data_IF_809881078060
#
_entry.id   IF_809881078060
#
_cell.length_a   1.000
_cell.length_b   1.000
_cell.length_c   1.000
_cell.angle_alpha   90.00
_cell.angle_beta   90.00
_cell.angle_gamma   90.00
#
_symmetry.space_group_name_H-M   'P 1'
#
loop_
_entity.id
_entity.type
_entity.pdbx_description
1 polymer ?
#
# COMPACT_ATOMS: atom_id res chain seq x y z
N UNK A 1 2.64 11.67 -14.96
CA UNK A 1 2.42 11.13 -13.97
C UNK A 1 4.11 10.33 -12.67
N UNK A 2 3.71 11.19 -11.53
CA UNK A 2 4.96 10.84 -11.40
C UNK A 2 4.71 10.19 -9.57
N UNK A 3 5.81 10.28 -8.83
CA UNK A 3 5.63 9.69 -6.61
C UNK A 3 5.93 8.10 -7.34
N UNK A 4 6.61 7.64 -8.19
CA UNK A 4 7.19 6.18 -7.42
C UNK A 4 8.20 6.54 -6.25
N UNK A 5 7.53 5.27 -5.34
CA UNK A 5 8.22 5.23 -4.03
C UNK A 5 8.26 6.39 -3.19
N UNK A 6 7.40 7.54 -3.51
CA UNK A 6 6.69 8.69 -2.94
C UNK A 6 5.30 8.24 -2.60
N UNK A 7 4.79 9.17 -1.43
CA UNK A 7 3.63 9.03 -0.87
C UNK A 7 2.75 9.66 -1.12
N UNK A 8 2.34 10.55 -2.39
CA UNK A 8 1.16 10.62 -3.35
C UNK A 8 1.68 10.48 -4.44
N UNK A 9 0.93 10.24 -5.52
CA UNK A 9 0.46 10.31 -7.19
C UNK A 9 0.58 11.94 -7.35
N UNK A 10 1.45 12.40 -8.18
CA UNK A 10 0.93 13.61 -8.86
C UNK A 10 1.45 13.37 -10.48
N UNK A 11 0.69 14.80 -10.79
CA UNK A 11 1.09 14.85 -12.19
C UNK A 11 1.26 15.85 -12.75
N UNK A 12 1.94 15.88 -13.72
CA UNK A 12 2.24 17.50 -14.27
C UNK A 12 1.62 17.79 -15.86
N UNK A 13 0.80 19.09 -16.01
CA UNK A 13 -0.22 19.47 -16.58
C UNK A 13 -0.07 20.30 -17.67
N UNK A 14 0.77 20.36 -18.97
CA UNK A 14 0.94 21.02 -19.44
C UNK A 14 -0.39 21.35 -20.54
N UNK A 15 -0.29 22.88 -20.11
CA UNK A 15 -1.90 23.88 -20.79
C UNK A 15 -1.09 24.33 -22.78
N UNK A 16 -2.48 24.22 -23.34
CA UNK A 16 -2.28 24.69 -24.40
C UNK A 16 -1.69 25.99 -24.59
N UNK A 17 -1.00 26.28 -26.15
CA UNK A 17 -0.56 27.59 -26.06
C UNK A 17 -1.51 28.30 -25.74
N UNK A 18 -2.38 28.67 -26.11
CA UNK A 18 -3.35 29.74 -25.92
C UNK A 18 -3.47 30.18 -24.76
N UNK A 19 -3.46 29.41 -23.64
CA UNK A 19 -3.54 29.15 -22.29
C UNK A 19 -2.54 29.21 -21.28
N UNK A 20 -1.21 29.45 -21.92
CA UNK A 20 0.17 29.38 -21.41
C UNK A 20 0.47 31.25 -20.19
N UNK A 21 -0.63 32.11 -20.85
CA UNK A 21 -0.38 33.17 -19.95
C UNK A 21 -1.37 32.54 -18.17
N UNK A 22 -1.71 31.64 -18.50
CA UNK A 22 -2.68 31.53 -17.06
C UNK A 22 -1.54 30.56 -16.14
N UNK A 23 0.06 30.35 -16.83
CA UNK A 23 0.84 30.00 -15.98
C UNK A 23 1.30 31.12 -15.17
N UNK A 24 1.54 31.95 -15.51
CA UNK A 24 2.38 33.61 -14.94
C UNK A 24 1.84 34.01 -13.76
N UNK A 25 0.40 33.49 -13.31
CA UNK A 25 -0.48 34.73 -12.26
C UNK A 25 -0.68 33.57 -11.43
N UNK A 26 -0.57 34.01 -10.22
CA UNK A 26 -1.46 33.06 -9.21
C UNK A 26 -3.01 32.61 -9.77
N UNK A 27 -3.85 33.83 -10.32
CA UNK A 27 -4.79 33.99 -10.05
C UNK A 27 -5.16 33.25 -11.56
N UNK A 28 -4.51 32.86 -12.30
CA UNK A 28 -4.19 31.69 -14.14
C UNK A 28 -4.16 30.63 -13.30
N UNK A 29 -3.39 30.11 -12.67
CA UNK A 29 -2.85 29.00 -11.88
C UNK A 29 -4.30 28.38 -11.45
N UNK A 30 -5.05 29.07 -10.45
CA UNK A 30 -6.21 28.84 -9.73
C UNK A 30 -7.24 28.45 -10.39
N UNK A 31 -7.27 29.35 -11.82
CA UNK A 31 -8.32 29.02 -12.87
C UNK A 31 -8.02 28.00 -13.33
N UNK A 32 -6.78 27.82 -14.07
CA UNK A 32 -6.52 26.81 -15.07
C UNK A 32 -6.60 25.16 -13.80
N UNK A 33 -6.62 25.51 -12.60
CA UNK A 33 -6.66 24.02 -11.42
C UNK A 33 -8.39 23.81 -11.80
N UNK A 34 -9.06 25.23 -11.61
CA UNK A 34 -10.46 25.21 -11.45
C UNK A 34 -11.16 23.70 -12.64
N UNK A 35 -10.61 24.82 -13.99
CA UNK A 35 -10.59 24.09 -15.17
C UNK A 35 -10.60 22.48 -15.43
N UNK A 36 -9.04 22.50 -14.92
CA UNK A 36 -9.15 20.86 -14.95
C UNK A 36 -9.54 19.99 -13.50
N UNK A 37 -10.30 20.34 -12.46
CA UNK A 37 -10.55 19.47 -11.43
C UNK A 37 -11.62 18.79 -11.48
N UNK A 38 -12.11 19.17 -12.31
CA UNK A 38 -13.50 17.88 -12.84
C UNK A 38 -13.26 16.76 -13.80
N UNK A 39 -12.15 16.63 -15.00
CA UNK A 39 -11.70 15.61 -15.04
C UNK A 39 -10.52 14.75 -14.09
N UNK A 40 -9.99 15.38 -13.13
CA UNK A 40 -9.05 14.94 -12.27
C UNK A 40 -10.38 13.77 -11.02
N UNK A 41 -11.37 14.52 -11.02
CA UNK A 41 -12.39 14.00 -10.13
C UNK A 41 -12.77 12.82 -10.97
N UNK A 42 -13.27 12.61 -11.76
CA UNK A 42 -13.51 11.28 -13.14
C UNK A 42 -12.07 10.45 -13.03
N UNK A 43 -11.19 10.81 -12.69
CA UNK A 43 -9.92 10.46 -13.37
C UNK A 43 -9.63 9.09 -11.55
N UNK A 44 -10.34 10.27 -10.57
CA UNK A 44 -9.64 9.93 -9.08
C UNK A 44 -10.83 8.69 -8.88
N UNK A 45 -11.93 9.09 -9.07
CA UNK A 45 -13.49 7.52 -9.37
C UNK A 45 -13.18 6.23 -9.89
N UNK A 46 -12.43 5.97 -11.01
CA UNK A 46 -11.70 5.36 -11.73
C UNK A 46 -10.52 4.40 -10.96
N UNK A 47 -10.05 5.10 -10.16
CA UNK A 47 -8.67 4.83 -9.83
C UNK A 47 -8.40 4.17 -8.28
N UNK A 48 -7.57 3.60 -7.67
CA UNK A 48 -7.08 2.87 -6.38
C UNK A 48 -7.30 4.36 -5.43
N UNK A 49 -7.74 4.06 -4.16
CA UNK A 49 -7.43 5.34 -3.14
C UNK A 49 -6.08 5.72 -2.96
N UNK A 50 -5.18 4.98 -2.91
CA UNK A 50 -3.60 5.22 -2.65
C UNK A 50 -3.11 6.35 -4.08
N UNK A 51 -4.11 6.06 -5.53
CA UNK A 51 -3.48 6.16 -6.50
C UNK A 51 -3.99 7.91 -7.21
N UNK A 52 -4.91 8.28 -6.32
CA UNK A 52 -5.64 9.38 -6.46
C UNK A 52 -5.39 10.96 -6.29
N UNK A 53 -5.42 11.91 -7.27
CA UNK A 53 -4.29 12.83 -7.11
C UNK A 53 -5.44 14.03 -6.15
N UNK A 54 -4.55 15.11 -5.89
CA UNK A 54 -4.69 16.02 -4.82
C UNK A 54 -4.50 17.02 -5.63
N UNK A 55 -5.22 18.35 -4.96
CA UNK A 55 -5.05 19.74 -5.79
C UNK A 55 -3.27 20.12 -5.71
N UNK A 56 -3.35 19.69 -4.58
CA UNK A 56 -1.29 19.99 -4.28
C UNK A 56 -0.53 19.25 -5.06
N UNK A 57 -0.69 17.96 -5.59
CA UNK A 57 0.39 17.30 -6.19
C UNK A 57 0.08 17.35 -7.82
N UNK A 58 -0.73 18.46 -8.21
CA UNK A 58 -0.51 18.77 -9.38
C UNK A 58 0.42 20.25 -9.64
N UNK A 59 0.86 19.80 -10.81
CA UNK A 59 2.33 20.76 -10.94
C UNK A 59 1.44 20.92 -12.43
N UNK A 60 1.73 22.46 -12.86
CA UNK A 60 1.49 23.23 -13.75
C UNK A 60 3.11 23.22 -14.64
N UNK A 61 3.02 22.72 -15.84
CA UNK A 61 4.41 22.40 -16.65
C UNK A 61 4.70 24.03 -17.21
N UNK A 62 5.76 24.83 -17.00
CA UNK A 62 6.83 26.05 -17.16
C UNK A 62 6.73 25.91 -18.76
N UNK A 63 5.89 27.25 -19.37
CA UNK A 63 5.80 27.15 -20.89
C UNK A 63 7.11 26.88 -21.73
N UNK A 64 8.01 27.74 -20.76
CA UNK A 64 9.00 27.87 -21.05
C UNK A 64 10.16 26.33 -21.04
N UNK A 65 10.04 25.48 -20.39
CA UNK A 65 10.20 24.38 -20.53
C UNK A 65 9.51 23.08 -20.76
N UNK A 66 8.70 23.36 -21.31
CA UNK A 66 7.79 22.38 -22.42
C UNK A 66 8.39 20.87 -21.97
N UNK A 67 7.34 19.87 -21.83
CA UNK A 67 7.33 18.30 -21.91
C UNK A 67 8.72 17.79 -22.73
N UNK A 68 9.61 17.38 -22.76
CA UNK A 68 10.38 16.31 -23.81
C UNK A 68 9.25 15.23 -24.46
N UNK A 69 9.24 15.65 -26.06
CA UNK A 69 8.87 14.51 -26.71
C UNK A 69 9.28 13.75 -27.26
N UNK A 70 9.25 12.53 -28.28
CA UNK A 70 9.63 11.55 -29.13
C UNK A 70 9.45 11.68 -30.45
N UNK A 71 10.08 11.27 -31.35
CA UNK A 71 9.62 11.38 -32.98
C UNK A 71 8.71 11.41 -33.17
N UNK A 72 7.70 9.86 -32.28
CA UNK A 72 5.89 10.38 -32.42
C UNK A 72 5.39 11.16 -31.74
N UNK A 73 5.65 12.16 -31.65
CA UNK A 73 4.71 13.35 -30.62
C UNK A 73 4.57 12.85 -29.27
N UNK A 74 4.53 11.22 -29.13
CA UNK A 74 4.70 10.60 -27.37
C UNK A 74 5.69 12.10 -26.07
N UNK A 75 5.20 11.65 -25.29
CA UNK A 75 5.94 12.60 -23.79
C UNK A 75 7.05 11.66 -23.43
N UNK A 76 8.10 11.90 -23.63
CA UNK A 76 9.46 11.23 -23.37
C UNK A 76 9.17 11.41 -21.66
N UNK A 77 8.66 10.10 -20.64
CA UNK A 77 8.49 10.45 -19.50
C UNK A 77 9.80 10.55 -18.36
N UNK A 78 10.80 9.16 -18.60
CA UNK A 78 11.97 9.76 -17.91
C UNK A 78 12.87 11.00 -18.20
N UNK A 79 12.71 11.54 -19.78
CA UNK A 79 13.51 12.97 -19.89
C UNK A 79 12.30 14.39 -18.97
N UNK A 80 10.52 13.50 -19.05
CA UNK A 80 10.38 14.77 -18.21
C UNK A 80 10.25 15.11 -16.67
N UNK A 81 10.61 13.75 -15.96
CA UNK A 81 10.78 13.26 -14.89
C UNK A 81 12.22 13.97 -14.23
N UNK A 82 13.21 13.75 -14.72
CA UNK A 82 14.81 14.41 -14.74
C UNK A 82 14.56 15.95 -15.24
N UNK A 83 13.75 16.86 -16.01
CA UNK A 83 13.36 18.11 -16.23
C UNK A 83 12.72 18.99 -15.22
N UNK A 84 11.93 18.13 -14.70
CA UNK A 84 11.35 18.86 -13.35
C UNK A 84 11.40 17.94 -12.61
N UNK A 85 12.47 17.53 -12.09
CA UNK A 85 12.85 16.79 -10.77
C UNK A 85 13.21 17.84 -9.52
N UNK A 86 13.79 18.74 -9.73
CA UNK A 86 13.60 19.20 -8.54
C UNK A 86 12.22 20.18 -7.97
N UNK A 87 11.19 20.37 -9.64
CA UNK A 87 10.07 21.14 -8.83
C UNK A 87 9.14 19.75 -8.21
N UNK A 88 9.14 18.74 -8.77
CA UNK A 88 8.53 17.70 -7.71
C UNK A 88 9.15 17.26 -6.63
N UNK A 89 10.60 17.09 -6.50
CA UNK A 89 10.80 17.34 -4.98
C UNK A 89 10.79 18.51 -4.23
N UNK A 90 10.39 19.85 -4.72
CA UNK A 90 9.96 21.02 -3.82
C UNK A 90 8.79 20.74 -3.44
N UNK A 91 7.52 20.33 -4.43
CA UNK A 91 6.48 20.05 -4.27
C UNK A 91 6.25 18.86 -3.24
N UNK A 92 6.67 17.84 -2.95
CA UNK A 92 7.21 17.24 -2.06
C UNK A 92 7.73 17.45 -0.70
N UNK A 93 8.72 17.81 -0.69
CA UNK A 93 8.81 19.04 0.40
C UNK A 93 7.99 19.70 1.11
N UNK A 94 7.19 20.46 0.48
CA UNK A 94 6.21 21.75 0.68
C UNK A 94 4.73 20.72 1.36
N UNK A 95 4.58 19.45 0.58
CA UNK A 95 3.65 18.73 1.19
C UNK A 95 4.16 18.20 2.84
N UNK A 96 5.09 17.89 3.26
CA UNK A 96 5.87 17.26 4.08
C UNK A 96 6.32 18.54 5.27
N UNK A 97 6.14 19.41 4.68
CA UNK A 97 6.37 20.93 5.36
C UNK A 97 5.08 21.15 6.30
N UNK A 98 4.49 21.45 5.50
CA UNK A 98 2.66 21.29 5.77
C UNK A 98 2.30 21.11 6.82
N UNK A 99 2.94 19.54 6.29
CA UNK A 99 2.20 18.19 7.59
C UNK A 99 3.55 18.61 8.58
N UNK A 100 4.39 18.84 7.86
CA UNK A 100 5.64 19.37 9.61
C UNK A 100 5.66 20.65 10.17
N UNK A 101 4.91 21.80 9.74
CA UNK A 101 5.13 22.47 10.36
C UNK A 101 3.99 23.19 11.47
N UNK A 102 4.46 22.40 12.34
CA UNK A 102 3.50 22.74 13.72
C UNK A 102 2.70 24.18 13.87
N UNK A 103 3.36 25.59 12.62
CA UNK A 103 2.57 26.83 12.60
C UNK A 103 0.99 26.85 12.37
N UNK A 104 0.13 25.97 13.40
CA UNK A 104 -1.03 26.22 13.38
C UNK A 104 -1.81 24.78 14.28
N UNK A 105 -1.45 23.93 14.49
CA UNK A 105 -2.07 22.62 14.50
C UNK A 105 -2.14 22.92 15.99
N UNK A 106 -2.89 23.36 16.68
CA UNK A 106 -3.77 23.39 18.45
C UNK A 106 -3.68 22.15 18.80
N UNK A 107 -3.25 22.12 20.00
CA UNK A 107 -3.11 20.98 20.72
C UNK A 107 -4.59 20.41 21.13
N UNK A 108 -4.79 18.97 21.55
CA UNK A 108 -6.32 19.22 22.32
C UNK A 108 -6.10 20.23 24.06
N UNK A 109 -7.63 20.80 24.09
CA UNK A 109 -8.09 20.91 24.97
C UNK A 109 -7.10 20.94 26.23
N UNK A 110 -7.12 19.14 26.57
CA UNK A 110 -6.61 18.71 27.53
C UNK A 110 -6.26 17.28 26.92
N UNK A 111 -4.80 16.88 27.78
CA UNK A 111 -4.48 15.26 27.74
C UNK A 111 -4.71 14.98 28.63
N UNK A 112 -5.35 15.00 29.39
CA UNK A 112 -6.03 14.02 30.26
C UNK A 112 -7.69 13.30 30.06
N UNK A 113 -8.02 14.28 29.19
CA UNK A 113 -9.85 14.52 29.13
C UNK A 113 -9.55 14.02 27.50
N UNK A 114 -10.33 12.01 27.86
CA UNK A 114 -10.84 11.69 27.07
C UNK A 114 -11.67 12.17 25.84
N UNK A 115 -12.54 12.56 25.98
CA UNK A 115 -13.41 13.34 25.29
C UNK A 115 -12.47 14.56 24.24
N UNK A 116 -11.48 15.27 24.97
CA UNK A 116 -11.01 16.26 24.41
C UNK A 116 -10.15 15.76 23.24
N UNK A 117 -9.40 14.75 23.82
CA UNK A 117 -8.49 13.87 22.62
C UNK A 117 -9.00 13.46 21.48
N UNK A 118 -10.43 12.64 21.82
CA UNK A 118 -10.97 11.72 20.51
C UNK A 118 -11.51 13.18 19.65
N UNK A 119 -12.12 14.30 20.54
CA UNK A 119 -12.30 15.06 19.36
C UNK A 119 -11.20 15.53 18.85
N UNK A 120 -10.36 16.24 18.91
CA UNK A 120 -9.30 16.14 18.12
C UNK A 120 -8.50 15.34 17.14
N UNK A 121 -8.07 13.86 17.79
CA UNK A 121 -7.43 13.05 16.95
C UNK A 121 -8.79 12.87 15.65
N UNK A 122 -9.85 12.56 16.08
CA UNK A 122 -10.88 12.37 15.04
C UNK A 122 -10.52 13.88 14.21
N UNK A 123 -10.57 15.17 14.26
CA UNK A 123 -10.41 16.06 13.29
C UNK A 123 -9.14 15.90 12.67
N UNK A 124 -7.57 15.60 13.23
CA UNK A 124 -7.03 15.93 12.57
C UNK A 124 -6.62 14.23 11.55
N UNK A 125 -7.69 12.73 11.89
CA UNK A 125 -7.43 11.86 10.83
C UNK A 125 -8.31 12.41 9.72
N UNK A 126 -9.74 12.81 10.00
CA UNK A 126 -10.23 13.92 8.86
C UNK A 126 -9.48 14.62 8.03
N UNK A 127 -8.85 15.44 8.45
CA UNK A 127 -7.82 15.91 7.88
C UNK A 127 -6.80 15.29 6.96
N UNK A 128 -6.48 14.89 7.81
CA UNK A 128 -5.31 13.64 6.67
C UNK A 128 -6.17 12.53 6.05
N UNK A 129 -7.49 12.12 6.30
CA UNK A 129 -7.79 11.36 5.14
C UNK A 129 -9.10 12.12 4.01
N UNK A 130 -9.25 13.35 4.31
CA UNK A 130 -10.11 14.37 3.43
C UNK A 130 -10.94 13.76 3.73
N UNK A 131 -11.78 13.31 4.72
CA UNK A 131 -13.10 12.54 4.39
C UNK A 131 -13.50 12.12 6.10
N UNK A 132 -14.89 12.02 6.44
CA UNK A 132 -15.43 11.82 7.83
C UNK A 132 -15.50 9.81 7.61
N UNK A 133 -14.34 9.83 9.39
CA UNK A 133 -14.76 8.58 9.41
C UNK A 133 -15.53 8.24 10.93
N UNK A 134 -15.91 6.96 10.86
CA UNK A 134 -16.10 6.51 12.25
C UNK A 134 -15.21 5.98 13.36
N UNK A 135 -15.50 6.61 14.59
CA UNK A 135 -14.40 6.06 15.45
C UNK A 135 -14.60 5.41 16.01
N UNK A 136 -15.94 4.28 16.18
CA UNK A 136 -15.42 3.19 16.16
C UNK A 136 -15.03 1.87 15.29
N UNK A 137 -15.31 2.31 13.85
CA UNK A 137 -14.84 1.22 13.11
C UNK A 137 -13.27 1.36 12.80
N UNK A 138 -12.54 0.51 12.07
CA UNK A 138 -11.19 0.44 11.61
C UNK A 138 -10.66 1.27 10.66
N UNK A 139 -9.70 2.08 11.48
CA UNK A 139 -9.10 2.99 10.42
C UNK A 139 -8.78 2.69 9.10
N UNK A 140 -7.84 1.67 9.31
CA UNK A 140 -7.30 1.03 8.01
C UNK A 140 -8.39 0.53 6.97
N UNK A 141 -9.20 0.17 7.33
CA UNK A 141 -10.29 -0.27 6.56
C UNK A 141 -11.18 1.05 5.99
N UNK A 142 -11.15 2.37 6.88
CA UNK A 142 -11.22 3.98 6.27
C UNK A 142 -10.39 4.14 5.76
N UNK A 143 -9.80 3.58 4.96
CA UNK A 143 -8.62 4.15 4.37
C UNK A 143 -7.43 4.66 4.54
N UNK A 144 -7.22 4.51 6.04
CA UNK A 144 -5.90 4.88 6.85
C UNK A 144 -4.87 3.60 5.78
N UNK A 145 -3.59 3.75 5.57
CA UNK A 145 -2.30 3.33 5.15
C UNK A 145 -1.01 3.49 6.21
N UNK A 146 -0.19 2.77 5.68
CA UNK A 146 1.49 3.05 6.33
C UNK A 146 1.27 4.81 6.30
N UNK A 147 0.95 5.24 5.21
CA UNK A 147 1.90 6.68 4.99
C UNK A 147 0.96 7.40 6.14
N UNK A 148 -0.41 7.35 5.85
CA UNK A 148 -1.39 7.84 6.75
C UNK A 148 -1.14 7.93 8.13
N UNK A 149 -0.98 6.75 8.68
CA UNK A 149 -0.30 6.30 10.06
C UNK A 149 0.90 7.15 9.93
N UNK A 150 2.14 6.96 9.38
CA UNK A 150 3.44 7.72 9.75
C UNK A 150 3.07 9.57 9.62
N UNK A 151 1.82 9.91 8.84
CA UNK A 151 1.49 11.40 9.18
C UNK A 151 1.30 11.39 10.21
N UNK A 152 0.33 11.04 10.91
CA UNK A 152 -0.34 10.79 12.31
C UNK A 152 0.61 10.52 13.57
N UNK A 153 1.56 9.91 13.03
CA UNK A 153 2.63 9.67 14.23
C UNK A 153 3.57 10.70 14.43
N UNK A 154 3.93 11.80 13.36
CA UNK A 154 4.44 12.64 13.57
C UNK A 154 3.76 13.92 14.20
N UNK A 155 2.59 14.14 13.77
CA UNK A 155 1.77 15.48 14.17
C UNK A 155 1.28 15.02 15.46
N UNK A 156 0.97 13.36 16.19
CA UNK A 156 1.42 13.37 17.67
C UNK A 156 2.62 13.68 18.61
N UNK A 157 3.57 13.17 17.44
CA UNK A 157 4.80 13.59 18.27
C UNK A 157 5.32 15.12 18.56
N UNK A 158 4.88 15.71 17.52
CA UNK A 158 4.90 17.51 17.45
C UNK A 158 3.89 18.10 18.23
N UNK A 159 2.81 17.72 18.22
CA UNK A 159 2.09 18.30 19.35
C UNK A 159 2.35 17.75 20.85
N UNK A 160 2.48 16.84 21.19
CA UNK A 160 3.26 16.35 22.40
C UNK A 160 4.77 17.12 22.97
N UNK A 161 5.76 17.31 22.02
CA UNK A 161 6.65 17.51 22.18
C UNK A 161 6.59 19.41 22.75
N UNK A 162 5.47 20.10 21.81
CA UNK A 162 5.61 21.41 22.23
C UNK A 162 4.54 21.88 23.63
N UNK A 163 4.01 20.34 23.78
CA UNK A 163 3.23 20.98 25.05
C UNK A 163 4.31 21.24 26.66
N UNK A 164 4.14 22.67 27.01
CA UNK A 164 5.09 22.91 28.26
C UNK A 164 4.94 21.95 29.57
N UNK A 165 4.04 21.10 29.56
CA UNK A 165 4.40 19.91 30.57
C UNK A 165 4.95 18.86 30.52
N UNK A 166 5.83 18.67 31.22
CA UNK A 166 7.29 17.47 31.51
C UNK A 166 6.37 16.03 30.97
N UNK A 167 5.75 15.68 31.41
CA UNK A 167 4.65 14.28 31.36
C UNK A 167 4.42 14.57 30.15
N UNK A 168 3.67 15.01 28.92
CA UNK A 168 2.98 15.47 28.37
C UNK A 168 4.48 14.78 26.87
N UNK A 169 5.50 16.04 27.39
CA UNK A 169 6.48 15.98 26.72
C UNK A 169 7.05 14.39 26.11
N UNK A 170 6.68 13.95 27.67
CA UNK A 170 7.81 12.38 27.89
C UNK A 170 6.96 11.41 27.03
N UNK A 171 5.30 11.36 26.85
CA UNK A 171 4.60 10.59 25.74
C UNK A 171 4.99 10.56 24.73
N UNK A 172 5.51 11.56 23.79
CA UNK A 172 6.46 11.90 22.74
C UNK A 172 7.14 10.39 22.58
N UNK A 173 8.29 10.05 23.53
CA UNK A 173 9.16 9.18 23.08
C UNK A 173 8.26 7.79 23.33
N UNK A 174 7.15 7.88 23.61
CA UNK A 174 6.78 6.17 24.12
C UNK A 174 5.83 5.91 22.90
N UNK A 175 5.43 7.33 21.93
CA UNK A 175 4.47 6.86 20.90
C UNK A 175 5.04 6.21 19.67
N UNK A 176 4.69 5.11 19.21
CA UNK A 176 5.78 4.51 17.95
C UNK A 176 4.75 4.37 16.86
N UNK A 177 5.45 3.61 15.51
CA UNK A 177 4.04 3.42 14.53
C UNK A 177 3.47 2.13 15.32
N UNK A 178 4.07 1.36 16.12
CA UNK A 178 3.05 0.12 16.58
C UNK A 178 2.10 0.79 17.61
N UNK A 179 2.13 1.53 17.80
CA UNK A 179 1.38 2.50 19.00
C UNK A 179 0.13 2.88 17.79
N UNK A 180 0.21 2.99 16.61
CA UNK A 180 -0.70 3.31 15.47
C UNK A 180 -1.47 1.99 14.77
N UNK A 181 -0.63 1.11 14.40
CA UNK A 181 -0.81 -0.22 14.30
C UNK A 181 -2.16 -0.90 14.60
N UNK A 182 -1.42 -1.18 15.89
CA UNK A 182 -2.03 -1.66 17.30
C UNK A 182 -3.03 -0.68 17.94
N UNK A 183 -3.80 0.13 17.86
CA UNK A 183 -4.05 0.54 18.10
C UNK A 183 -5.71 1.03 16.47
N UNK A 184 -6.24 0.35 16.27
CA UNK A 184 -7.07 0.48 14.90
C UNK A 184 -7.91 1.34 14.52
N UNK A 185 -8.69 1.71 16.24
CA UNK A 185 -9.56 2.39 16.21
C UNK A 185 -9.32 4.13 16.96
N UNK A 186 -10.12 4.72 16.82
CA UNK A 186 -9.74 5.99 17.09
C UNK A 186 -10.08 5.85 18.94
N UNK A 187 -11.17 5.26 19.44
CA UNK A 187 -11.13 4.83 20.60
C UNK A 187 -10.13 4.31 21.06
N UNK A 188 -9.47 3.04 20.85
CA UNK A 188 -8.52 2.51 21.50
C UNK A 188 -7.11 3.70 21.28
N UNK A 189 -6.96 4.28 20.08
CA UNK A 189 -5.92 5.42 20.36
C UNK A 189 -5.54 6.70 20.99
N UNK A 190 -6.88 6.71 21.54
CA UNK A 190 -7.26 8.04 22.74
C UNK A 190 -6.82 7.07 23.91
N UNK A 191 -7.29 6.11 24.15
CA UNK A 191 -7.38 5.46 25.46
C UNK A 191 -5.64 5.65 25.37
N UNK A 192 -5.20 5.22 24.62
CA UNK A 192 -3.12 4.80 25.13
C UNK A 192 -2.82 6.19 25.16
N UNK A 193 -3.65 7.02 24.56
CA UNK A 193 -3.18 8.93 24.55
C UNK A 193 -2.99 9.40 25.72
N UNK A 194 -4.29 9.12 26.38
CA UNK A 194 -4.53 9.64 27.49
C UNK A 194 -3.49 8.59 28.96
N UNK A 195 -3.36 7.76 28.27
CA UNK A 195 -2.78 6.45 29.27
C UNK A 195 -1.35 7.14 29.32
N UNK A 196 -0.80 7.70 28.27
CA UNK A 196 0.33 7.96 28.23
C UNK A 196 0.68 9.08 28.93
N UNK A 197 -0.48 10.19 28.75
CA UNK A 197 -0.10 11.32 29.24
C UNK A 197 -0.48 11.64 30.64
N UNK A 198 -1.05 10.54 31.48
CA UNK A 198 -1.61 10.77 33.25
C UNK A 198 -0.91 9.69 33.79
N UNK A 199 -0.19 8.38 33.05
CA UNK A 199 0.45 7.49 34.10
C UNK A 199 1.94 7.34 34.00
N UNK A 200 2.64 7.51 35.35
CA UNK A 200 4.05 7.45 34.80
C UNK A 200 4.65 5.96 34.73
N UNK A 201 3.61 4.84 35.26
CA UNK A 201 3.65 3.32 35.28
C UNK A 201 2.40 2.82 34.34
N UNK A 202 3.17 3.16 33.12
CA UNK A 202 2.60 2.37 32.01
C UNK A 202 2.69 0.82 32.44
N UNK A 203 1.87 -0.10 33.24
CA UNK A 203 2.13 -1.15 32.76
C UNK A 203 2.11 -1.55 30.97
N UNK A 204 3.24 -1.28 30.29
CA UNK A 204 3.71 -1.46 29.22
C UNK A 204 2.93 -3.22 29.27
N UNK A 205 2.24 -3.16 27.86
CA UNK A 205 1.88 -4.21 27.60
C UNK A 205 3.24 -4.46 26.54
N UNK A 206 3.97 -5.38 27.03
CA UNK A 206 5.41 -5.35 26.50
C UNK A 206 4.74 -5.26 25.10
N UNK A 207 5.13 -5.11 24.19
CA UNK A 207 4.41 -5.07 22.56
C UNK A 207 5.12 -5.94 21.78
N UNK A 208 6.88 -7.08 22.16
CA UNK A 208 7.26 -7.76 22.39
C UNK A 208 6.41 -8.76 22.85
N UNK A 209 5.59 -9.17 24.17
CA UNK A 209 5.33 -10.14 24.78
C UNK A 209 3.84 -10.20 23.97
N UNK A 210 2.89 -9.50 23.57
CA UNK A 210 1.73 -9.51 23.18
C UNK A 210 1.94 -9.92 20.85
N UNK A 211 3.25 -9.47 20.94
CA UNK A 211 3.23 -9.91 19.65
C UNK A 211 3.82 -11.91 19.70
N UNK A 212 4.65 -12.12 20.50
CA UNK A 212 4.78 -13.44 20.77
C UNK A 212 3.54 -14.35 20.92
N UNK A 213 2.40 -13.28 22.04
CA UNK A 213 1.77 -13.95 22.27
C UNK A 213 0.66 -14.31 20.97
N UNK A 214 0.58 -13.19 19.77
CA UNK A 214 0.06 -13.56 18.49
C UNK A 214 0.06 -14.80 17.96
N UNK A 215 1.86 -14.93 17.68
CA UNK A 215 2.06 -15.70 16.78
C UNK A 215 2.09 -17.28 17.51
N UNK A 216 2.15 -17.14 18.98
CA UNK A 216 1.91 -18.48 19.51
C UNK A 216 0.60 -19.05 19.69
N UNK A 217 -0.29 -17.72 19.15
CA UNK A 217 -2.10 -18.55 19.01
C UNK A 217 -2.21 -18.95 17.14
N UNK A 218 -1.30 -18.04 16.45
CA UNK A 218 -1.44 -18.61 15.55
C UNK A 218 -0.85 -19.78 14.90
N UNK A 219 0.56 -20.26 15.97
CA UNK A 219 1.05 -21.67 15.94
C UNK A 219 0.17 -22.74 16.07
N UNK A 220 -0.32 -22.39 17.41
CA UNK A 220 -1.51 -23.13 18.05
C UNK A 220 -2.66 -23.44 17.14
N UNK A 221 -3.13 -22.65 16.86
CA UNK A 221 -4.34 -22.19 15.56
C UNK A 221 -4.00 -23.43 14.17
N UNK A 222 -2.69 -23.40 13.98
CA UNK A 222 -2.54 -24.45 12.76
C UNK A 222 -2.01 -25.52 13.16
N UNK A 223 -1.82 -25.49 14.08
CA UNK A 223 -1.00 -27.14 14.68
C UNK A 223 -1.76 -28.18 14.60
N UNK A 224 -3.17 -27.86 14.92
CA UNK A 224 -3.75 -29.40 15.35
C UNK A 224 -3.87 -30.34 14.35
N UNK A 225 -3.79 -29.53 12.96
CA UNK A 225 -4.04 -30.98 11.75
C UNK A 225 -2.81 -31.01 10.69
N UNK A 226 -1.28 -30.53 11.66
CA UNK A 226 -0.14 -30.67 11.24
C UNK A 226 0.00 -32.30 10.65
N UNK A 227 0.30 -33.00 9.97
CA UNK A 227 0.50 -34.46 9.46
C UNK A 227 1.56 -34.47 10.59
N UNK A 228 1.49 -35.42 11.29
CA UNK A 228 3.32 -35.94 12.05
C UNK A 228 3.79 -36.23 10.67
N UNK A 229 5.05 -35.72 10.57
CA UNK A 229 6.20 -35.83 9.68
C UNK A 229 6.99 -37.18 9.60
N UNK A 230 5.79 -38.60 9.44
CA UNK A 230 6.58 -39.40 9.39
C UNK A 230 7.50 -39.09 8.20
N UNK A 231 8.63 -39.26 8.57
CA UNK A 231 10.15 -40.00 7.47
C UNK A 231 9.03 -40.07 6.69
N UNK A 232 9.00 -39.06 5.45
CA UNK A 232 8.58 -39.33 3.80
C UNK A 232 10.29 -39.69 3.54
N UNK A 233 10.54 -41.01 2.94
CA UNK A 233 11.07 -40.85 2.48
C UNK A 233 11.42 -40.56 0.95
N UNK A 234 12.18 -39.23 1.18
CA UNK A 234 12.51 -38.09 0.66
C UNK A 234 13.50 -38.64 -0.94
N UNK A 235 12.60 -39.10 -1.98
CA UNK A 235 13.19 -39.72 -2.53
C UNK A 235 13.04 -38.69 -3.88
N UNK A 236 14.83 -38.36 -4.13
CA UNK A 236 15.01 -37.24 -5.52
C UNK A 236 14.21 -36.94 -6.23
N UNK A 237 13.19 -35.88 -6.35
CA UNK A 237 12.56 -36.15 -8.17
C UNK A 237 12.87 -35.34 -8.57
N UNK A 238 13.14 -36.49 -9.69
CA UNK A 238 13.50 -36.03 -10.91
C UNK A 238 12.98 -34.75 -11.62
N UNK A 239 11.74 -34.34 -11.51
CA UNK A 239 11.53 -32.74 -11.93
C UNK A 239 10.15 -32.59 -10.69
N UNK A 240 10.24 -31.05 -10.34
CA UNK A 240 9.92 -30.12 -9.61
C UNK A 240 8.79 -29.14 -10.15
N UNK A 241 7.74 -29.48 -9.17
CA UNK A 241 6.20 -28.93 -9.53
C UNK A 241 5.90 -28.08 -8.54
N UNK A 242 5.77 -26.59 -8.72
CA UNK A 242 5.47 -25.23 -7.91
C UNK A 242 4.55 -24.15 -7.75
N UNK A 243 4.25 -24.46 -6.80
CA UNK A 243 3.03 -23.07 -6.44
C UNK A 243 3.59 -21.83 -5.92
N UNK A 244 3.74 -20.90 -6.92
CA UNK A 244 3.92 -19.45 -6.70
C UNK A 244 3.01 -18.58 -7.00
N UNK A 245 2.92 -17.81 -5.48
CA UNK A 245 1.82 -16.51 -5.19
C UNK A 245 2.13 -15.36 -5.93
N UNK A 246 1.49 -14.50 -5.75
CA UNK A 246 1.91 -12.98 -6.12
C UNK A 246 2.56 -12.71 -7.42
N UNK A 247 3.25 -13.44 -8.06
CA UNK A 247 3.90 -13.38 -9.50
C UNK A 247 3.35 -12.50 -10.35
N UNK A 248 2.48 -11.40 -10.28
CA UNK A 248 2.68 -10.14 -11.00
C UNK A 248 2.86 -8.69 -10.12
N UNK A 249 3.55 -9.30 -8.88
CA UNK A 249 4.78 -8.44 -7.83
C UNK A 249 6.07 -8.12 -8.64
N UNK A 250 6.76 -7.38 -8.12
CA UNK A 250 8.05 -6.84 -7.60
C UNK A 250 8.87 -8.46 -7.76
N UNK A 251 8.86 -8.82 -6.39
CA UNK A 251 9.89 -10.14 -6.25
C UNK A 251 8.99 -11.42 -7.41
N UNK A 252 7.70 -11.55 -7.28
CA UNK A 252 7.31 -13.03 -8.04
C UNK A 252 7.70 -12.98 -9.05
N UNK A 253 7.44 -12.09 -10.48
CA UNK A 253 7.77 -11.97 -11.64
C UNK A 253 8.53 -12.32 -11.74
N UNK A 254 9.68 -12.00 -10.93
CA UNK A 254 11.70 -12.79 -11.15
C UNK A 254 12.06 -13.89 -10.86
N UNK A 255 10.63 -14.46 -9.59
CA UNK A 255 11.18 -15.93 -9.74
C UNK A 255 10.18 -16.31 -10.47
N UNK A 256 9.10 -16.15 -11.11
CA UNK A 256 8.11 -16.55 -12.10
C UNK A 256 9.25 -16.82 -13.16
N UNK A 257 9.98 -15.94 -13.77
CA UNK A 257 10.44 -15.88 -14.86
C UNK A 257 11.91 -16.94 -14.62
N UNK A 258 12.66 -16.62 -13.50
CA UNK A 258 13.32 -18.02 -13.24
C UNK A 258 12.92 -19.74 -12.96
N UNK A 259 11.80 -19.83 -12.82
CA UNK A 259 10.87 -21.02 -12.37
C UNK A 259 10.92 -21.35 -13.91
N UNK A 260 10.51 -20.72 -15.23
CA UNK A 260 10.12 -21.02 -16.11
C UNK A 260 11.05 -21.59 -17.14
N UNK A 261 12.63 -21.00 -16.70
CA UNK A 261 13.52 -21.05 -17.89
C UNK A 261 14.32 -22.67 -16.75
N UNK A 262 14.12 -22.72 -15.67
CA UNK A 262 14.82 -24.13 -14.97
C UNK A 262 13.85 -25.47 -15.76
N UNK A 263 14.88 -26.22 -16.10
CA UNK A 263 14.93 -27.36 -16.75
C UNK A 263 14.64 -28.71 -15.40
N UNK A 264 14.83 -28.33 -14.62
CA UNK A 264 14.14 -29.52 -13.12
C UNK A 264 12.58 -28.65 -13.13
N UNK A 265 12.31 -27.73 -13.07
CA UNK A 265 10.92 -27.34 -12.81
C UNK A 265 10.23 -27.70 -14.53
N UNK A 266 9.36 -28.54 -13.62
CA UNK A 266 7.71 -29.67 -15.01
C UNK A 266 6.81 -28.52 -14.71
N UNK A 267 6.50 -28.00 -13.84
CA UNK A 267 4.90 -27.13 -13.87
C UNK A 267 5.43 -26.12 -12.81
N UNK A 268 4.56 -25.19 -12.94
CA UNK A 268 4.27 -23.92 -12.41
C UNK A 268 2.45 -23.69 -12.53
N UNK A 269 2.40 -23.61 -11.34
CA UNK A 269 1.07 -22.47 -11.15
C UNK A 269 1.22 -21.16 -10.49
N UNK A 270 0.96 -20.38 -11.28
CA UNK A 270 1.08 -18.80 -10.73
C UNK A 270 -0.29 -18.55 -10.28
N UNK A 271 -0.10 -18.30 -9.21
CA UNK A 271 -2.05 -18.30 -8.25
C UNK A 271 -1.86 -16.76 -7.85
N UNK A 272 -2.86 -16.09 -8.47
CA UNK A 272 -2.87 -14.77 -7.97
C UNK A 272 -4.39 -14.48 -7.45
N UNK A 273 -4.37 -13.32 -6.66
CA UNK A 273 -5.66 -12.93 -6.43
C UNK A 273 -6.67 -12.31 -7.55
N UNK A 274 -8.24 -12.90 -7.78
CA UNK A 274 -8.82 -12.85 -8.65
C UNK A 274 -9.08 -11.01 -8.64
N UNK A 275 -8.92 -10.17 -10.27
CA UNK A 275 -9.29 -8.74 -10.27
C UNK A 275 -10.20 -8.83 -11.78
N UNK A 276 -10.61 -7.41 -11.94
CA UNK A 276 -11.58 -7.28 -13.02
C UNK A 276 -10.35 -7.60 -14.65
N UNK A 277 -9.42 -7.63 -14.33
CA UNK A 277 -8.48 -8.00 -15.88
C UNK A 277 -8.38 -9.51 -15.74
N UNK A 278 -8.26 -10.38 -16.78
CA UNK A 278 -7.34 -11.79 -16.82
C UNK A 278 -5.69 -11.69 -16.23
N UNK A 279 -5.58 -12.49 -15.63
CA UNK A 279 -4.24 -12.73 -14.88
C UNK A 279 -3.03 -12.90 -16.07
N UNK A 280 -3.20 -13.41 -16.80
CA UNK A 280 -2.42 -13.27 -18.15
C UNK A 280 -2.23 -12.14 -18.57
N UNK A 281 -3.21 -11.12 -18.83
CA UNK A 281 -2.59 -9.52 -19.31
C UNK A 281 -1.76 -8.76 -18.02
N UNK A 282 -2.56 -9.08 -17.14
CA UNK A 282 -1.74 -8.59 -16.01
C UNK A 282 0.03 -9.16 -15.28
N UNK A 283 0.03 -10.11 -15.79
CA UNK A 283 1.02 -11.03 -15.92
C UNK A 283 2.20 -10.72 -16.92
N UNK A 284 1.80 -10.36 -18.07
CA UNK A 284 2.30 -9.74 -19.48
C UNK A 284 2.58 -8.32 -18.98
N UNK A 285 2.10 -7.48 -18.67
CA UNK A 285 2.18 -6.31 -18.22
C UNK A 285 3.04 -6.25 -17.34
N UNK A 286 3.08 -6.63 -16.38
CA UNK A 286 4.23 -6.69 -14.85
C UNK A 286 5.59 -7.21 -15.36
N UNK A 287 5.42 -8.40 -16.43
CA UNK A 287 6.74 -8.66 -17.53
C UNK A 287 7.58 -7.29 -17.92
N UNK A 288 6.03 -6.31 -19.15
CA UNK A 288 6.67 -5.71 -19.51
C UNK A 288 7.96 -4.52 -18.81
N UNK A 289 6.67 -4.53 -17.63
CA UNK A 289 7.07 -3.13 -16.82
C UNK A 289 8.46 -3.65 -15.99
N UNK A 290 8.76 -5.12 -16.02
CA UNK A 290 9.91 -4.89 -15.18
C UNK A 290 11.14 -5.81 -16.13
N UNK A 291 10.78 -5.00 -17.19
CA UNK A 291 11.85 -5.75 -18.31
C UNK A 291 12.08 -7.49 -18.96
N UNK A 292 11.22 -7.92 -18.33
CA UNK A 292 10.97 -9.55 -18.48
C UNK A 292 11.07 -10.18 -20.07
N UNK A 293 11.25 -11.12 -20.09
CA UNK A 293 10.88 -12.09 -21.55
C UNK A 293 9.73 -12.49 -21.73
N UNK A 294 8.73 -11.84 -22.09
CA UNK A 294 7.45 -11.92 -22.42
C UNK A 294 7.31 -13.29 -23.18
N UNK A 295 8.45 -13.99 -23.69
CA UNK A 295 8.03 -15.22 -24.26
C UNK A 295 8.30 -16.72 -22.99
N UNK A 296 8.88 -15.98 -22.20
CA UNK A 296 9.02 -17.42 -21.42
C UNK A 296 6.96 -17.32 -21.04
N UNK A 297 6.40 -16.59 -20.94
CA UNK A 297 4.99 -16.72 -20.35
C UNK A 297 4.16 -17.57 -21.53
N UNK A 298 4.71 -17.78 -22.52
CA UNK A 298 4.19 -18.91 -23.48
C UNK A 298 4.55 -20.35 -23.10
N UNK A 299 4.87 -20.41 -22.06
CA UNK A 299 5.62 -21.69 -21.74
C UNK A 299 4.90 -22.44 -21.41
N UNK A 300 4.61 -23.91 -22.09
CA UNK A 300 3.98 -25.02 -21.42
C UNK A 300 3.79 -25.43 -20.22
N UNK A 301 4.58 -25.35 -19.64
CA UNK A 301 5.02 -25.25 -17.69
C UNK A 301 4.08 -24.23 -17.10
N UNK A 302 3.34 -23.27 -17.76
CA UNK A 302 2.87 -22.36 -17.16
C UNK A 302 1.48 -22.36 -16.38
N UNK A 303 0.85 -22.48 -16.00
CA UNK A 303 -0.35 -22.38 -15.02
C UNK A 303 -1.03 -21.21 -14.66
N UNK A 304 -1.90 -20.52 -15.04
CA UNK A 304 -1.98 -19.32 -14.55
C UNK A 304 -3.54 -19.41 -13.71
N UNK A 305 -3.91 -19.50 -12.72
CA UNK A 305 -5.04 -19.98 -11.23
C UNK A 305 -4.94 -18.71 -10.84
N UNK A 306 -6.50 -18.17 -10.95
CA UNK A 306 -7.51 -17.34 -10.01
C UNK A 306 -7.58 -17.95 -8.67
N UNK A 307 -6.78 -17.01 -7.31
CA UNK A 307 -7.21 -18.11 -6.06
C UNK A 307 -7.76 -17.03 -5.21
N UNK A 308 -8.57 -17.24 -4.11
CA UNK A 308 -8.53 -16.56 -3.21
C UNK A 308 -7.64 -16.86 -1.55
N UNK A 309 -6.73 -16.44 -1.17
CA UNK A 309 -6.44 -17.58 -0.13
C UNK A 309 -6.78 -17.35 0.85
N UNK A 310 -8.27 -16.97 1.13
CA UNK A 310 -8.56 -16.44 2.80
C UNK A 310 -9.74 -18.01 2.79
N UNK A 311 -9.89 -18.30 1.38
CA UNK A 311 -11.19 -19.63 1.16
C UNK A 311 -10.35 -20.82 1.78
N UNK A 312 -10.38 -22.25 2.77
CA UNK A 312 -9.99 -22.94 2.94
C UNK A 312 -9.78 -24.01 1.07
N UNK A 313 -10.56 -24.00 0.21
CA UNK A 313 -9.55 -24.49 -0.78
C UNK A 313 -8.85 -23.73 -1.64
N UNK A 314 -8.38 -22.05 -1.13
CA UNK A 314 -7.76 -21.50 -1.87
C UNK A 314 -8.86 -20.60 -3.41
N UNK A 315 -10.21 -20.80 -3.24
CA UNK A 315 -11.14 -21.04 -4.30
C UNK A 315 -10.78 -21.53 -5.52
N UNK A 316 -9.97 -23.10 -5.59
CA UNK A 316 -9.59 -23.45 -6.68
C UNK A 316 -10.79 -24.57 -6.90
N UNK A 317 -10.96 -25.08 -8.36
CA UNK A 317 -11.53 -25.86 -8.61
C UNK A 317 -10.81 -26.95 -8.05
N UNK A 318 -12.06 -28.13 -7.67
CA UNK A 318 -11.70 -29.30 -6.80
C UNK A 318 -10.27 -30.24 -7.79
N UNK A 319 -10.05 -29.76 -9.16
CA UNK A 319 -9.71 -30.53 -9.75
C UNK A 319 -8.21 -30.44 -9.78
N UNK A 320 -7.89 -28.99 -10.08
CA UNK A 320 -6.99 -28.23 -9.68
C UNK A 320 -5.96 -28.02 -8.15
N UNK A 321 -6.87 -28.17 -7.24
CA UNK A 321 -6.37 -28.47 -6.26
C UNK A 321 -6.26 -29.45 -5.58
N UNK A 322 -6.40 -31.01 -6.06
CA UNK A 322 -6.27 -32.05 -5.47
C UNK A 322 -5.13 -32.20 -6.79
N UNK A 323 -4.58 -31.49 -8.20
CA UNK A 323 -3.71 -32.11 -8.06
C UNK A 323 -2.06 -31.00 -7.84
N UNK A 324 -2.65 -30.06 -7.17
CA UNK A 324 -1.05 -29.29 -6.26
C UNK A 324 -1.22 -30.02 -5.20
N UNK A 325 -2.08 -30.41 -4.40
CA UNK A 325 -1.84 -31.13 -3.31
C UNK A 325 -1.69 -32.46 -3.37
N UNK A 326 -1.21 -33.43 -4.62
CA UNK A 326 -0.77 -34.30 -5.08
C UNK A 326 -1.85 -35.36 -4.55
N UNK A 327 -2.83 -34.99 -5.05
CA UNK A 327 -3.54 -36.41 -4.24
C UNK A 327 -4.04 -36.86 -5.89
N UNK A 328 -3.64 -38.19 -6.20
CA UNK A 328 -4.18 -38.83 -7.08
C UNK A 328 -5.35 -39.63 -6.68
N UNK A 329 -6.43 -39.41 -7.63
CA UNK A 329 -7.34 -40.14 -7.41
C UNK A 329 -6.86 -41.73 -7.67
N UNK A 330 -8.02 -42.71 -6.86
CA UNK A 330 -7.59 -43.98 -6.60
C UNK A 330 -7.74 -44.44 -8.35
N UNK A 331 -7.54 -45.06 -8.88
CA UNK A 331 -8.52 -45.56 -10.47
C UNK A 331 -9.48 -45.99 -10.28
N UNK A 332 -10.30 -45.51 -11.05
CA UNK A 332 -11.79 -46.05 -11.08
C UNK A 332 -11.51 -47.13 -11.31
N UNK A 333 -12.49 -48.32 -10.85
CA UNK A 333 -12.36 -49.76 -11.08
C UNK A 333 -12.80 -49.85 -12.11
N UNK A 334 -12.13 -50.59 -13.21
CA UNK A 334 -13.10 -50.66 -14.40
C UNK A 334 -14.49 -52.20 -14.01
N UNK A 335 -15.25 -50.93 -13.79
CA UNK A 335 -16.59 -52.65 -13.99
C UNK A 335 -16.75 -53.21 -15.05
N UNK A 336 -16.03 -54.59 -15.06
CA UNK A 336 -16.46 -55.29 -16.09
C UNK A 336 -17.93 -56.05 -16.10
#
# INVERSE_FOLDING_TARGET
MFGRERNQTGVLIELEESANYMYHTKEGQSKAMEDVWPFIERANQASATHSRLERRTIIFVDPSRLLPRTTKDAIFRPGALKLYASVIEEMYLGLEKNFGAADGIKPPRSWDSTKDIEVWVTQEIQNLLGRQVDVRGDLFQQGMDSLTATMLLRLLKDTLNASPDFHIRSAATKVNQQTIFGNPTITQLVQVLVQLSTCNNTTVIDPVAEALRNIHTMIEKYKIDWPAQEARDIQPVKKERVVVTGTTGGLGSHLLAQLLENEKVEKVWAMNRKSSKNNRDRELSSFEDKLLGGNSLKSGKLVFVDTDLEDPKLALPNEIYDEVNGYKQPPKALNN
#
